data_IF_674326479963
#
_entry.id   IF_674326479963
#
_cell.length_a   1.000
_cell.length_b   1.000
_cell.length_c   1.000
_cell.angle_alpha   90.00
_cell.angle_beta   90.00
_cell.angle_gamma   90.00
#
_symmetry.space_group_name_H-M   'P 1'
#
loop_
_entity.id
_entity.type
_entity.pdbx_description
1 polymer ?
#
# COMPACT_ATOMS: atom_id res chain seq x y z
N UNK A 1 -4.03 -15.88 -4.55
CA UNK A 1 -3.39 -15.21 -4.72
C UNK A 1 -3.58 -14.03 -6.13
N UNK A 2 -3.52 -12.85 -5.84
CA UNK A 2 -3.78 -11.92 -6.96
C UNK A 2 -2.80 -10.76 -7.11
N UNK A 3 -2.12 -10.75 -8.10
CA UNK A 3 -0.55 -9.41 -8.24
C UNK A 3 -1.77 -8.10 -8.79
N UNK A 4 -0.73 -6.99 -7.89
CA UNK A 4 -1.23 -5.48 -8.60
C UNK A 4 0.05 -4.94 -9.37
N UNK A 5 0.09 -4.45 -10.24
CA UNK A 5 0.77 -3.77 -11.28
C UNK A 5 0.62 -2.45 -11.51
N UNK A 6 1.47 -1.50 -11.29
CA UNK A 6 0.52 0.04 -11.42
C UNK A 6 2.26 1.09 -11.76
N UNK A 7 2.22 2.30 -12.34
CA UNK A 7 3.10 3.16 -12.61
C UNK A 7 2.81 4.13 -11.80
N UNK A 8 4.05 4.51 -10.87
CA UNK A 8 4.28 5.51 -10.11
C UNK A 8 5.29 6.58 -10.72
N UNK A 9 4.79 8.03 -10.59
CA UNK A 9 6.18 8.74 -10.53
C UNK A 9 7.03 8.28 -10.21
N UNK A 10 8.44 8.96 -10.61
CA UNK A 10 9.56 8.49 -9.87
C UNK A 10 9.94 8.87 -8.54
N UNK A 11 9.18 10.08 -8.40
CA UNK A 11 9.62 11.02 -7.07
C UNK A 11 8.69 9.89 -5.72
N UNK A 12 7.71 9.52 -6.23
CA UNK A 12 6.95 8.99 -5.42
C UNK A 12 7.52 7.61 -5.39
N UNK A 13 7.92 6.84 -6.01
CA UNK A 13 8.65 5.68 -6.19
C UNK A 13 9.96 5.76 -5.14
N UNK A 14 10.64 7.10 -5.25
CA UNK A 14 12.04 7.23 -4.58
C UNK A 14 11.44 7.37 -2.64
N UNK A 15 10.11 8.35 -2.88
CA UNK A 15 9.61 7.99 -1.36
C UNK A 15 9.07 7.02 -0.43
N UNK A 16 9.21 5.90 -1.50
CA UNK A 16 8.43 4.66 -0.78
C UNK A 16 9.49 3.88 -0.56
N UNK A 17 10.35 3.82 -1.63
CA UNK A 17 12.30 3.49 -1.22
C UNK A 17 12.55 3.64 0.01
N UNK A 18 12.49 5.58 0.36
CA UNK A 18 13.50 5.84 0.95
C UNK A 18 12.60 5.10 3.07
N UNK A 19 11.03 5.29 2.80
CA UNK A 19 10.59 4.83 4.01
C UNK A 19 10.81 3.19 4.54
N UNK A 20 10.98 3.00 3.37
CA UNK A 20 11.28 0.98 3.37
C UNK A 20 12.51 1.10 3.90
N UNK A 21 13.59 1.82 3.52
CA UNK A 21 15.07 1.71 3.43
C UNK A 21 14.78 2.15 5.44
N UNK A 22 13.91 3.25 5.81
CA UNK A 22 14.14 3.97 7.10
C UNK A 22 13.63 2.60 8.10
N UNK A 23 12.47 1.70 7.70
CA UNK A 23 11.70 1.42 8.64
C UNK A 23 12.17 -0.60 8.45
N UNK A 24 13.08 -0.66 7.47
CA UNK A 24 13.70 -2.03 7.31
C UNK A 24 12.43 -3.09 6.88
N UNK A 25 11.59 -2.09 6.03
CA UNK A 25 10.74 -2.84 5.83
C UNK A 25 10.43 -3.10 4.28
N UNK A 26 9.83 -3.84 3.14
CA UNK A 26 9.82 -4.02 2.13
C UNK A 26 8.37 -3.19 1.50
N UNK A 27 8.33 -2.99 0.22
CA UNK A 27 7.14 -1.98 -0.79
C UNK A 27 5.72 -3.05 -0.07
N UNK A 28 6.04 -4.46 -0.60
CA UNK A 28 4.48 -5.41 -0.47
C UNK A 28 4.04 -5.12 0.93
N UNK A 29 4.87 -5.39 2.17
CA UNK A 29 4.42 -5.17 3.73
C UNK A 29 3.82 -3.77 3.63
N UNK A 30 4.55 -2.83 2.97
CA UNK A 30 3.76 -1.34 3.76
C UNK A 30 2.68 -0.46 2.69
N UNK A 31 2.96 -1.71 1.78
CA UNK A 31 1.23 -1.64 0.46
C UNK A 31 0.12 -2.63 1.29
N UNK A 32 0.50 -3.43 1.66
CA UNK A 32 -0.47 -4.47 1.97
C UNK A 32 -1.17 -3.96 3.48
N UNK A 33 -0.48 -3.36 4.62
CA UNK A 33 -0.52 -2.72 5.77
C UNK A 33 -1.39 -1.43 5.20
N UNK A 34 -0.93 -0.81 4.72
CA UNK A 34 -2.12 0.77 3.73
C UNK A 34 -3.33 0.27 3.17
N UNK A 35 -3.45 -1.02 2.01
CA UNK A 35 -4.59 -1.12 1.72
C UNK A 35 -5.46 -1.70 3.20
N UNK A 36 -4.65 -2.84 4.44
CA UNK A 36 -5.65 -3.28 5.12
C UNK A 36 -6.09 -2.18 6.28
N UNK A 37 -5.20 -1.22 6.34
CA UNK A 37 -5.56 0.11 7.33
C UNK A 37 -6.99 0.69 6.05
N UNK A 38 -7.13 0.44 4.77
CA UNK A 38 -8.64 1.14 4.40
C UNK A 38 -9.90 0.67 4.30
N UNK A 39 -9.87 -0.72 5.09
CA UNK A 39 -10.80 -1.96 5.65
C UNK A 39 -11.55 -0.89 6.48
N UNK A 40 -10.65 -0.16 7.58
CA UNK A 40 -11.65 0.82 8.36
C UNK A 40 -12.57 2.04 7.67
N UNK A 41 -12.04 2.60 6.20
CA UNK A 41 -12.05 3.49 6.08
C UNK A 41 -13.15 3.18 5.30
N UNK A 42 -13.97 1.71 4.40
CA UNK A 42 -14.72 1.44 3.95
C UNK A 42 -15.95 1.54 4.21
N UNK A 43 -16.95 1.94 4.42
CA UNK A 43 -18.41 1.94 4.86
C UNK A 43 -18.66 0.32 4.20
N UNK A 44 -19.54 -0.19 5.22
CA UNK A 44 -19.75 -1.60 4.98
C UNK A 44 -20.49 -1.21 3.79
N UNK A 45 -20.72 -2.11 2.67
CA UNK A 45 -21.19 -1.72 1.42
C UNK A 45 -22.64 -2.74 2.02
N UNK A 46 -23.64 -1.94 2.09
CA UNK A 46 -25.14 -2.76 2.63
C UNK A 46 -25.53 -3.52 1.72
N UNK A 47 -24.81 -5.41 1.50
CA UNK A 47 -25.71 -5.92 0.83
C UNK A 47 -25.90 -6.84 1.82
N UNK A 48 -27.19 -7.18 2.64
CA UNK A 48 -27.73 -8.02 3.19
C UNK A 48 -28.30 -8.74 1.32
#
# INVERSE_FOLDING_TARGET
MKAITFRLPEQELETLQAYCEQEGRNQTDVLREYIRSLKRKIKPDDKD
#
